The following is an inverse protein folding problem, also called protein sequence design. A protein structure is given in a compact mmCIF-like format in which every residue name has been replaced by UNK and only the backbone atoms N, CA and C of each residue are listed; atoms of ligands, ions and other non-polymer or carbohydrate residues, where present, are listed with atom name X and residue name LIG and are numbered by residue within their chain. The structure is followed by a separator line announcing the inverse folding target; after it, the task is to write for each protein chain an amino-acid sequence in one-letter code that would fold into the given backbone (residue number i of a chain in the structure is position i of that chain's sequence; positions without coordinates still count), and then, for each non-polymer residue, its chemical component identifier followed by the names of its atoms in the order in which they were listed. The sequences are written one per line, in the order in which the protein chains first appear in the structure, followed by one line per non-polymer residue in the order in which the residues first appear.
data_IF_949129061118
#
_entry.id   IF_949129061118
#
_cell.length_a   1.000
_cell.length_b   1.000
_cell.length_c   1.000
_cell.angle_alpha   90.00
_cell.angle_beta   90.00
_cell.angle_gamma   90.00
#
_symmetry.space_group_name_H-M   'P 1'
#
loop_
_entity.id
_entity.type
_entity.pdbx_description
1 polymer ?
#
# COMPACT_ATOMS: atom_id res chain seq x y z
N UNK A 1 -11.94 14.41 -12.37
CA UNK A 1 -10.27 14.35 -12.26
C UNK A 1 -9.81 13.11 -12.72
N UNK A 2 -9.84 11.71 -12.18
CA UNK A 2 -9.03 10.67 -12.47
C UNK A 2 -8.78 10.10 -13.92
N UNK A 3 -9.70 10.88 -14.72
CA UNK A 3 -9.86 10.26 -16.25
C UNK A 3 -8.85 11.55 -16.95
N UNK A 4 -8.88 12.82 -16.36
CA UNK A 4 -7.90 14.28 -16.61
C UNK A 4 -6.48 13.54 -16.50
N UNK A 5 -5.98 12.87 -15.18
CA UNK A 5 -4.81 12.90 -14.85
C UNK A 5 -4.00 11.51 -15.57
N UNK A 6 -4.69 10.59 -15.70
CA UNK A 6 -4.63 9.51 -16.68
C UNK A 6 -4.59 10.02 -18.46
N UNK A 7 -5.15 10.60 -18.60
CA UNK A 7 -5.41 10.96 -20.09
C UNK A 7 -3.65 12.14 -20.16
N UNK A 8 -3.86 12.91 -19.15
CA UNK A 8 -2.28 14.15 -19.45
C UNK A 8 -0.94 13.35 -19.13
N UNK A 9 -1.07 11.68 -18.22
CA UNK A 9 -0.20 10.85 -18.01
C UNK A 9 0.57 9.79 -18.91
N UNK A 10 -0.36 9.70 -19.43
CA UNK A 10 -0.30 8.57 -20.19
C UNK A 10 -0.15 9.06 -22.14
N UNK A 11 -0.56 10.45 -21.93
CA UNK A 11 -0.62 11.28 -23.61
C UNK A 11 -1.83 10.41 -24.18
N UNK A 12 -2.74 10.63 -23.88
CA UNK A 12 -4.14 9.26 -24.18
C UNK A 12 -4.93 10.89 -25.49
N UNK A 13 -5.47 10.28 -26.54
CA UNK A 13 -6.55 11.06 -27.37
C UNK A 13 -7.69 10.86 -26.39
N UNK A 14 -9.12 11.81 -26.64
CA UNK A 14 -10.35 11.51 -26.15
C UNK A 14 -10.88 10.12 -26.53
N UNK A 15 -10.29 9.71 -27.67
CA UNK A 15 -10.74 8.33 -28.48
C UNK A 15 -10.14 7.53 -27.55
N UNK A 16 -9.16 7.27 -27.91
CA UNK A 16 -8.55 6.46 -26.64
C UNK A 16 -8.66 6.19 -25.13
N UNK A 17 -9.07 7.58 -24.13
CA UNK A 17 -9.39 7.70 -22.93
C UNK A 17 -10.79 7.07 -22.96
N UNK A 18 -11.86 7.18 -23.64
CA UNK A 18 -13.16 6.64 -24.11
C UNK A 18 -13.17 5.11 -23.67
N UNK A 19 -11.71 4.53 -24.87
CA UNK A 19 -11.61 2.94 -24.54
C UNK A 19 -11.59 2.57 -23.22
N UNK A 20 -10.97 2.74 -22.53
CA UNK A 20 -10.45 2.68 -21.12
C UNK A 20 -11.24 3.55 -20.01
N UNK A 21 -12.14 3.74 -20.12
CA UNK A 21 -12.76 4.72 -19.14
C UNK A 21 -14.07 4.82 -18.68
N UNK A 22 -14.23 3.38 -19.05
CA UNK A 22 -16.18 2.60 -19.03
C UNK A 22 -15.73 1.81 -17.48
N UNK A 23 -14.42 1.51 -16.21
CA UNK A 23 -14.31 0.87 -15.61
C UNK A 23 -14.05 -0.60 -15.38
N UNK A 24 -14.09 -1.16 -16.82
CA UNK A 24 -13.51 -2.63 -17.21
C UNK A 24 -12.35 -2.53 -16.42
N UNK A 25 -12.35 -3.91 -16.16
CA UNK A 25 -10.61 -4.16 -15.99
C UNK A 25 -10.10 -4.80 -17.08
N UNK A 26 -8.64 -4.40 -16.91
CA UNK A 26 -7.28 -5.13 -18.30
C UNK A 26 -6.61 -6.30 -17.55
N UNK A 27 -6.07 -6.77 -18.27
CA UNK A 27 -4.93 -7.58 -18.10
C UNK A 27 -3.62 -6.68 -18.68
N UNK A 28 -2.75 -7.43 -18.06
CA UNK A 28 -1.32 -6.28 -18.47
C UNK A 28 -1.19 -6.38 -20.14
N UNK A 29 -1.14 -7.63 -20.70
CA UNK A 29 -1.39 -7.87 -22.12
C UNK A 29 -2.39 -7.30 -23.13
N UNK A 30 -3.56 -6.86 -22.39
CA UNK A 30 -4.41 -5.42 -22.75
C UNK A 30 -4.04 -4.33 -22.80
N UNK A 31 -3.90 -4.13 -21.71
CA UNK A 31 -3.21 -2.84 -21.32
C UNK A 31 -1.62 -2.05 -21.63
N UNK A 32 -0.83 -2.61 -22.63
CA UNK A 32 0.02 -2.39 -23.12
C UNK A 32 -0.28 -1.51 -24.60
N UNK A 33 -1.46 -2.25 -25.53
CA UNK A 33 -1.51 -2.03 -26.72
C UNK A 33 -2.65 -0.41 -25.98
N UNK A 34 -2.85 -0.35 -25.24
CA UNK A 34 -3.82 0.38 -24.78
C UNK A 34 -3.22 1.64 -23.93
N UNK A 35 -1.41 1.80 -24.05
CA UNK A 35 -0.88 2.55 -23.06
C UNK A 35 -1.24 2.99 -21.60
N UNK A 36 -1.89 1.59 -21.15
CA UNK A 36 -2.09 2.23 -19.81
C UNK A 36 -0.59 1.01 -18.66
N UNK A 37 0.36 0.85 -19.58
CA UNK A 37 1.48 0.12 -18.78
C UNK A 37 2.30 0.38 -19.51
N UNK A 38 3.90 0.40 -19.12
CA UNK A 38 4.56 0.45 -20.35
C UNK A 38 5.59 -0.62 -20.73
N UNK A 39 5.25 -1.59 -20.10
CA UNK A 39 5.95 -2.92 -20.03
C UNK A 39 5.29 -4.23 -19.06
N UNK A 40 5.75 -5.11 -19.87
CA UNK A 40 5.12 -6.54 -18.78
C UNK A 40 6.63 -7.35 -18.12
N UNK A 41 6.44 -7.53 -17.19
CA UNK A 41 7.73 -7.85 -16.50
C UNK A 41 7.41 -8.06 -14.72
N UNK A 42 9.03 -8.40 -14.31
CA UNK A 42 8.91 -8.58 -12.93
C UNK A 42 9.25 -7.72 -12.33
N UNK A 43 9.72 -7.94 -11.47
CA UNK A 43 11.11 -7.05 -10.34
C UNK A 43 12.34 -6.61 -11.10
N UNK A 44 12.71 -7.26 -11.92
CA UNK A 44 13.62 -7.22 -12.24
C UNK A 44 13.75 -6.33 -13.64
N UNK A 45 12.96 -6.87 -14.52
CA UNK A 45 12.72 -5.70 -15.47
C UNK A 45 12.17 -4.23 -15.34
N UNK A 46 11.35 -4.34 -14.24
CA UNK A 46 11.20 -3.32 -13.75
C UNK A 46 12.28 -2.04 -12.85
N UNK A 47 13.78 -3.07 -12.81
CA UNK A 47 14.73 -2.33 -12.24
C UNK A 47 15.45 -1.57 -13.56
N UNK A 48 15.49 -2.62 -14.34
CA UNK A 48 15.74 -2.70 -15.41
C UNK A 48 15.48 -1.35 -16.41
N UNK A 49 14.18 -0.97 -16.09
CA UNK A 49 13.45 -0.01 -16.88
C UNK A 49 13.42 1.29 -16.66
N UNK A 50 13.72 1.57 -14.82
CA UNK A 50 14.38 2.24 -14.43
C UNK A 50 14.76 2.83 -14.74
N UNK A 51 16.22 1.91 -14.30
CA UNK A 51 17.88 2.50 -14.90
C UNK A 51 17.94 2.67 -16.51
N UNK A 52 17.06 2.32 -17.71
CA UNK A 52 17.09 2.59 -18.79
C UNK A 52 16.66 4.12 -19.31
N UNK A 53 15.03 4.70 -18.21
CA UNK A 53 14.67 5.42 -18.65
C UNK A 53 14.10 6.71 -17.88
N UNK A 54 14.44 6.42 -16.39
CA UNK A 54 14.78 7.34 -15.48
C UNK A 54 15.48 7.88 -14.61
N UNK A 55 17.09 7.51 -15.47
CA UNK A 55 18.54 7.63 -15.13
C UNK A 55 18.84 7.29 -13.43
N UNK A 56 18.33 6.39 -12.93
CA UNK A 56 18.49 5.65 -11.67
C UNK A 56 19.93 4.74 -11.95
N UNK A 57 20.50 4.97 -10.57
CA UNK A 57 22.07 3.96 -10.93
C UNK A 57 21.98 2.48 -10.41
N UNK A 58 22.16 1.86 -11.40
CA UNK A 58 22.04 0.27 -11.41
C UNK A 58 22.16 -0.81 -9.98
N UNK A 59 23.34 0.52 -9.18
CA UNK A 59 23.86 -0.27 -7.90
C UNK A 59 22.66 0.12 -6.93
N UNK A 60 21.76 1.08 -7.03
CA UNK A 60 21.00 1.50 -6.08
C UNK A 60 19.78 0.42 -5.50
N UNK A 61 20.09 0.75 -4.26
CA UNK A 61 19.72 -0.86 -3.00
C UNK A 61 18.43 -0.41 -2.90
N UNK A 62 17.43 -1.61 -3.38
CA UNK A 62 16.22 -1.75 -3.45
C UNK A 62 16.13 -2.23 -1.76
N UNK A 63 15.14 -1.20 -1.09
CA UNK A 63 14.65 -1.79 0.52
C UNK A 63 13.36 -2.14 0.22
N UNK A 64 12.65 -3.52 0.22
CA UNK A 64 11.42 -4.20 0.93
C UNK A 64 10.58 -2.62 1.64
N UNK A 65 9.95 -2.36 1.63
CA UNK A 65 8.89 -1.70 3.08
C UNK A 65 8.03 -2.90 2.87
N UNK A 66 7.45 -3.17 4.18
CA UNK A 66 6.50 -3.95 4.89
C UNK A 66 5.73 -3.32 5.91
N UNK A 67 4.62 -3.48 6.18
CA UNK A 67 4.10 -2.58 7.14
C UNK A 67 4.11 -3.93 8.02
N UNK A 68 4.99 -3.53 9.19
CA UNK A 68 5.15 -4.06 10.87
C UNK A 68 3.71 -5.22 11.35
N UNK A 69 3.55 -6.22 11.12
CA UNK A 69 2.29 -6.78 11.59
C UNK A 69 1.56 -6.27 12.86
N UNK A 70 0.45 -5.87 12.69
CA UNK A 70 -0.19 -5.14 14.01
C UNK A 70 -0.44 -6.24 14.86
N UNK A 71 -0.24 -7.79 14.26
CA UNK A 71 -0.78 -9.16 15.08
C UNK A 71 0.43 -9.70 15.73
N UNK A 72 1.66 -9.18 15.80
CA UNK A 72 3.09 -9.31 16.52
C UNK A 72 2.70 -8.37 17.28
N UNK A 73 2.74 -6.77 17.88
CA UNK A 73 2.21 -6.38 18.58
C UNK A 73 0.92 -6.24 19.62
N UNK A 74 0.00 -6.67 18.69
CA UNK A 74 -1.11 -7.35 19.36
C UNK A 74 -0.70 -8.50 20.34
N UNK A 75 -0.07 -9.75 19.90
CA UNK A 75 0.34 -10.87 20.74
C UNK A 75 1.21 -10.44 21.68
N UNK A 76 1.83 -9.37 21.63
CA UNK A 76 3.12 -9.26 23.14
C UNK A 76 2.02 -8.44 24.15
N UNK A 77 1.00 -7.20 23.95
CA UNK A 77 0.39 -6.57 24.37
C UNK A 77 -0.99 -7.93 25.23
N UNK A 78 -1.35 -8.41 24.59
CA UNK A 78 -1.86 -9.95 25.19
C UNK A 78 -1.30 -10.60 26.12
N UNK A 79 -0.12 -10.79 25.85
CA UNK A 79 0.42 -11.68 26.72
C UNK A 79 0.81 -10.63 27.93
N UNK A 80 0.85 -9.50 27.93
CA UNK A 80 1.63 -8.79 28.82
C UNK A 80 0.38 -8.43 29.87
N UNK A 81 -0.65 -8.50 29.60
CA UNK A 81 -2.43 -8.39 30.27
C UNK A 81 -2.29 -9.40 30.68
N UNK A 82 -2.42 -10.75 30.24
CA UNK A 82 -1.97 -12.06 30.84
C UNK A 82 -1.03 -12.13 32.35
N UNK A 83 0.06 -11.65 31.99
CA UNK A 83 0.53 -11.33 33.24
C UNK A 83 -0.01 -10.74 34.42
N UNK A 84 -0.18 -9.37 33.79
CA UNK A 84 -0.76 -8.21 34.78
C UNK A 84 -1.61 -8.84 35.58
N UNK A 85 -3.26 -9.51 35.08
CA UNK A 85 -4.22 -10.29 35.38
C UNK A 85 -3.69 -11.19 36.44
N UNK A 86 -2.61 -12.26 36.40
CA UNK A 86 -2.10 -13.51 37.18
C UNK A 86 -1.47 -12.64 38.67
N UNK A 87 -0.69 -11.42 38.27
CA UNK A 87 -0.25 -10.87 39.37
C UNK A 87 -0.95 -9.77 40.06
N UNK A 88 -2.48 -9.72 39.58
CA UNK A 88 -4.01 -9.27 40.67
C UNK A 88 -3.51 -7.72 40.19
N UNK A 89 -3.20 -6.86 39.00
CA UNK A 89 -3.02 -6.02 38.62
C UNK A 89 -4.06 -5.59 37.56
N UNK A 90 -5.39 -5.81 37.76
CA UNK A 90 -6.60 -5.98 36.44
C UNK A 90 -6.80 -4.96 36.27
N UNK A 91 -6.56 -3.43 36.89
CA UNK A 91 -6.28 -2.07 35.70
C UNK A 91 -5.78 -2.07 34.86
N UNK A 92 -4.31 -2.42 35.37
CA UNK A 92 -3.30 -2.91 33.83
C UNK A 92 -3.67 -3.48 32.94
N UNK A 93 -4.07 -4.64 33.50
CA UNK A 93 -4.51 -5.66 32.08
C UNK A 93 -5.92 -4.90 31.30
N UNK A 94 -7.04 -3.81 32.30
CA UNK A 94 -8.25 -3.73 31.48
C UNK A 94 -7.42 -2.76 30.70
N UNK A 95 -6.17 -1.96 30.81
CA UNK A 95 -5.93 -0.78 29.84
C UNK A 95 -5.15 -1.26 28.79
N UNK A 96 -4.34 -2.51 29.14
CA UNK A 96 -3.67 -2.96 28.01
C UNK A 96 -4.48 -3.29 26.73
N UNK A 97 -5.52 -4.08 27.44
CA UNK A 97 -6.32 -5.11 26.55
C UNK A 97 -7.14 -4.29 25.82
N UNK A 98 -7.36 -2.62 26.11
CA UNK A 98 -8.28 -2.01 25.65
C UNK A 98 -7.44 -0.85 24.25
N UNK A 99 -6.72 -1.19 24.63
CA UNK A 99 -5.04 -0.70 23.60
C UNK A 99 -5.37 -1.48 22.54
N UNK A 100 -5.64 -3.04 22.42
CA UNK A 100 -5.52 -3.91 21.32
C UNK A 100 -6.39 -3.42 20.34
N UNK A 101 -8.03 -2.98 21.29
CA UNK A 101 -9.05 -2.63 20.31
C UNK A 101 -9.07 -1.50 19.78
N UNK A 102 -8.49 -0.48 20.11
CA UNK A 102 -8.08 0.69 19.57
C UNK A 102 -7.68 0.55 18.05
N UNK A 103 -6.14 -0.07 18.27
CA UNK A 103 -5.46 -0.40 16.85
C UNK A 103 -6.49 -1.13 16.23
N UNK A 104 -7.35 -2.04 16.16
CA UNK A 104 -7.65 -2.57 15.03
C UNK A 104 -9.02 -1.99 14.60
N UNK A 105 -9.26 -0.44 15.27
CA UNK A 105 -9.94 0.37 14.36
C UNK A 105 -9.20 1.45 12.98
N UNK A 106 -7.88 1.06 12.84
CA UNK A 106 -7.15 1.66 11.89
C UNK A 106 -8.22 2.14 10.69
N UNK A 107 -8.34 3.50 10.21
CA UNK A 107 -9.33 4.08 9.46
C UNK A 107 -9.18 3.68 7.85
N UNK A 108 -10.27 3.25 7.87
CA UNK A 108 -10.96 3.55 6.57
C UNK A 108 -11.61 4.64 6.16
N UNK A 109 -10.41 5.71 5.59
CA UNK A 109 -10.90 7.49 5.09
C UNK A 109 -12.13 7.43 4.70
N UNK A 110 -13.06 6.32 4.55
CA UNK A 110 -14.71 7.07 3.85
C UNK A 110 -14.52 6.65 2.52
N UNK A 111 -14.98 7.18 1.28
CA UNK A 111 -14.81 7.12 -0.02
C UNK A 111 -13.83 7.57 -0.86
N UNK A 112 -12.86 7.64 0.16
CA UNK A 112 -11.04 8.49 -0.65
C UNK A 112 -10.54 7.63 -0.24
N UNK A 113 -9.35 6.72 -1.09
CA UNK A 113 -8.41 5.72 -0.61
C UNK A 113 -7.21 6.98 -0.88
N UNK A 114 -6.61 7.44 0.25
CA UNK A 114 -5.50 8.33 0.36
C UNK A 114 -4.56 7.62 1.04
N UNK A 115 -3.34 7.61 0.40
CA UNK A 115 -1.96 7.13 0.76
C UNK A 115 -1.30 8.10 2.08
N UNK A 116 -1.47 7.09 3.69
CA UNK A 116 -0.86 8.12 4.60
C UNK A 116 0.36 6.83 4.98
N UNK A 117 1.62 7.74 4.82
CA UNK A 117 3.09 7.48 5.29
C UNK A 117 2.75 7.56 6.70
N UNK A 118 3.21 6.53 8.04
CA UNK A 118 3.41 6.27 9.18
C UNK A 118 4.60 6.43 9.65
N UNK A 119 4.81 7.74 9.63
CA UNK A 119 6.63 8.25 9.91
C UNK A 119 6.49 8.04 11.24
N UNK A 120 6.65 6.63 11.78
CA UNK A 120 7.43 5.83 12.84
C UNK A 120 8.82 5.94 12.81
N UNK A 121 9.16 7.06 13.50
CA UNK A 121 11.06 6.76 13.39
C UNK A 121 10.97 5.79 15.10
#
# INVERSE_FOLDING_TARGET
WFKNLVRERRNLDEAELAKVSDGRVFTARQGVPLKLVDLIGGQREAIDWLVANKGIAKDMPVREWKKKSSLERLGLVGAAAGVARFAGLDSIAGLLEKSILLERSGELDGLLAIWQHSAAN
#
